data_IF_722534823962
#
_entry.id   IF_722534823962
#
_cell.length_a   1.000
_cell.length_b   1.000
_cell.length_c   1.000
_cell.angle_alpha   90.00
_cell.angle_beta   90.00
_cell.angle_gamma   90.00
#
_symmetry.space_group_name_H-M   'P 1'
#
loop_
_entity.id
_entity.type
_entity.pdbx_description
1 polymer ?
#
# COMPACT_ATOMS: atom_id res chain seq x y z
N UNK A 1 -12.44 5.72 -5.00
CA UNK A 1 -12.02 4.76 -5.33
C UNK A 1 -12.23 3.27 -4.73
N UNK A 2 -12.65 2.21 -5.32
CA UNK A 2 -13.56 1.16 -4.69
C UNK A 2 -11.94 0.26 -4.10
N UNK A 3 -12.16 0.01 -2.98
CA UNK A 3 -11.37 -0.49 -2.30
C UNK A 3 -10.45 -2.03 -2.68
N UNK A 4 -11.73 -2.36 -3.18
CA UNK A 4 -11.36 -4.07 -3.66
C UNK A 4 -10.06 -4.23 -4.41
N UNK A 5 -9.80 -3.01 -5.55
CA UNK A 5 -8.48 -3.04 -6.25
C UNK A 5 -7.93 -3.43 -6.22
N UNK A 6 -7.19 -1.81 -4.82
CA UNK A 6 -6.13 -2.58 -4.59
C UNK A 6 -5.54 -3.76 -3.38
N UNK A 7 -6.97 -4.24 -2.50
CA UNK A 7 -6.89 -5.34 -2.29
C UNK A 7 -6.74 -6.78 -2.92
N UNK A 8 -7.29 -7.15 -4.16
CA UNK A 8 -7.04 -8.19 -4.97
C UNK A 8 -5.79 -7.77 -5.96
N UNK A 9 -5.76 -6.58 -6.20
CA UNK A 9 -4.03 -6.62 -6.55
C UNK A 9 -2.90 -6.93 -6.02
N UNK A 10 -2.36 -6.32 -4.83
CA UNK A 10 -1.30 -6.02 -4.19
C UNK A 10 -1.28 -7.73 -3.18
N UNK A 11 -2.31 -8.78 -2.86
CA UNK A 11 -2.91 -9.61 -2.63
C UNK A 11 -2.03 -10.53 -3.80
N UNK A 12 -2.88 -10.23 -4.66
CA UNK A 12 -2.28 -11.52 -6.27
C UNK A 12 -1.02 -11.14 -6.16
N UNK A 13 -0.46 -10.04 -6.74
CA UNK A 13 0.23 -9.50 -6.88
C UNK A 13 2.13 -10.35 -5.49
N UNK A 14 1.63 -10.56 -4.56
CA UNK A 14 2.18 -11.12 -3.11
C UNK A 14 2.52 -12.11 -3.50
N UNK A 15 1.07 -12.82 -3.50
CA UNK A 15 0.67 -14.35 -3.78
C UNK A 15 1.27 -15.40 -5.18
N UNK A 16 1.75 -14.54 -5.99
CA UNK A 16 2.56 -14.19 -6.88
C UNK A 16 3.95 -14.65 -6.87
N UNK A 17 4.64 -13.66 -6.21
CA UNK A 17 5.49 -13.70 -5.84
C UNK A 17 6.22 -14.60 -4.95
N UNK A 18 5.39 -14.97 -3.33
CA UNK A 18 5.90 -15.99 -2.51
C UNK A 18 5.63 -17.56 -3.29
N UNK A 19 4.49 -18.19 -4.40
CA UNK A 19 4.41 -19.04 -4.90
C UNK A 19 5.86 -19.36 -6.30
N UNK A 20 5.52 -18.55 -7.22
CA UNK A 20 6.40 -18.25 -8.34
C UNK A 20 7.82 -18.00 -8.19
N UNK A 21 8.03 -17.54 -7.22
CA UNK A 21 9.02 -17.25 -7.00
C UNK A 21 10.45 -18.33 -6.33
N UNK A 22 9.80 -19.17 -5.63
CA UNK A 22 10.37 -20.25 -4.92
C UNK A 22 10.83 -21.37 -6.13
N UNK A 23 9.67 -20.97 -7.23
CA UNK A 23 9.70 -22.33 -7.96
C UNK A 23 11.05 -22.04 -9.23
N UNK A 24 11.08 -20.48 -9.55
CA UNK A 24 12.02 -19.84 -10.11
C UNK A 24 13.49 -19.95 -9.91
N UNK A 25 13.79 -20.82 -8.33
CA UNK A 25 15.19 -20.53 -7.97
C UNK A 25 16.18 -21.66 -8.85
N UNK A 26 17.11 -20.93 -9.63
CA UNK A 26 17.97 -22.00 -10.23
C UNK A 26 18.63 -23.21 -9.05
N UNK A 27 19.27 -24.35 -9.47
CA UNK A 27 19.54 -24.90 -8.69
C UNK A 27 21.35 -24.89 -8.00
N UNK A 28 21.25 -24.86 -6.67
CA UNK A 28 22.43 -24.18 -6.38
C UNK A 28 22.96 -24.60 -4.89
N UNK A 29 24.13 -24.30 -4.40
CA UNK A 29 24.62 -24.85 -2.74
C UNK A 29 23.31 -24.22 -2.29
N UNK A 30 23.05 -22.85 -1.88
CA UNK A 30 22.24 -22.01 -1.43
C UNK A 30 20.82 -21.69 -1.41
N UNK A 31 20.00 -22.96 -2.74
CA UNK A 31 18.62 -22.94 -3.03
C UNK A 31 17.63 -22.87 -2.19
N UNK A 32 17.91 -23.35 -0.91
CA UNK A 32 16.58 -23.50 0.08
C UNK A 32 17.08 -22.65 0.57
N UNK A 33 17.82 -21.41 1.16
CA UNK A 33 18.27 -20.27 1.92
C UNK A 33 17.54 -18.96 0.82
N UNK A 34 17.74 -19.13 -0.36
CA UNK A 34 16.99 -18.38 -1.45
C UNK A 34 15.56 -18.72 -1.33
N UNK A 35 14.93 -19.69 -1.37
CA UNK A 35 13.66 -19.96 -1.72
C UNK A 35 12.96 -19.70 0.05
N UNK A 36 13.46 -19.51 1.44
CA UNK A 36 12.88 -19.30 2.05
C UNK A 36 13.13 -17.84 2.35
N UNK A 37 14.09 -17.47 1.57
CA UNK A 37 13.86 -15.76 1.59
C UNK A 37 13.06 -15.07 1.24
N UNK A 38 12.61 -15.72 0.15
CA UNK A 38 11.62 -14.98 -0.89
C UNK A 38 9.99 -15.13 -0.31
N UNK A 39 10.03 -16.47 0.23
CA UNK A 39 8.62 -16.90 1.05
C UNK A 39 8.62 -15.65 1.85
N UNK A 40 9.42 -15.64 2.78
CA UNK A 40 9.49 -14.56 4.44
C UNK A 40 9.16 -13.48 3.82
N UNK A 41 9.90 -12.83 2.36
CA UNK A 41 9.79 -11.62 2.19
C UNK A 41 8.25 -11.34 2.33
N UNK A 42 8.07 -11.91 0.76
CA UNK A 42 6.37 -11.79 0.20
C UNK A 42 5.44 -12.01 1.28
N UNK A 43 5.66 -12.78 2.76
CA UNK A 43 4.25 -12.54 3.56
C UNK A 43 4.77 -11.62 4.46
N UNK A 44 5.87 -11.07 4.82
CA UNK A 44 6.18 -9.92 5.87
C UNK A 44 5.61 -8.69 5.30
N UNK A 45 5.80 -8.46 3.75
CA UNK A 45 5.69 -7.13 2.79
C UNK A 45 4.06 -7.26 2.28
N UNK A 46 3.45 -8.50 2.23
CA UNK A 46 1.78 -8.50 2.00
C UNK A 46 1.22 -8.08 3.25
N UNK A 47 1.87 -8.60 4.68
CA UNK A 47 1.30 -8.50 5.77
C UNK A 47 1.60 -6.73 5.89
N UNK A 48 2.39 -6.27 6.30
CA UNK A 48 3.18 -4.91 6.35
C UNK A 48 2.60 -4.26 5.63
N UNK A 49 1.62 -4.04 4.03
CA UNK A 49 0.81 -4.07 3.66
C UNK A 49 -0.64 -3.86 3.89
N UNK A 50 -0.98 -5.15 4.17
CA UNK A 50 -2.76 -5.20 4.41
C UNK A 50 -3.01 -4.28 6.09
N UNK A 51 -1.87 -4.79 6.76
CA UNK A 51 -2.42 -4.13 8.27
C UNK A 51 -2.39 -2.05 8.15
N UNK A 52 -1.16 -1.77 7.41
CA UNK A 52 -1.64 -0.10 7.21
C UNK A 52 -2.54 0.47 5.91
N UNK A 53 -2.86 -0.52 5.08
CA UNK A 53 -4.44 -0.64 4.09
C UNK A 53 -5.28 -0.48 5.02
N UNK A 54 -5.77 -1.67 6.23
CA UNK A 54 -7.01 -2.13 7.06
C UNK A 54 -6.93 -0.59 7.44
N UNK A 55 -5.94 -0.44 8.38
CA UNK A 55 -6.04 1.20 9.58
C UNK A 55 -6.60 2.18 8.88
N UNK A 56 -6.82 2.23 7.27
CA UNK A 56 -6.71 3.89 6.74
C UNK A 56 -8.46 3.03 6.00
N UNK A 57 -9.01 2.44 5.91
CA UNK A 57 -10.26 2.31 5.89
C UNK A 57 -11.71 3.25 6.63
N UNK A 58 -11.43 2.79 7.43
CA UNK A 58 -12.77 3.60 8.67
C UNK A 58 -11.71 4.47 9.81
N UNK A 59 -11.50 5.63 9.20
CA UNK A 59 -10.36 6.31 10.25
C UNK A 59 -11.35 7.17 11.03
N UNK A 60 -10.95 6.94 12.33
CA UNK A 60 -11.82 7.78 13.45
C UNK A 60 -10.67 9.17 13.43
N UNK A 61 -10.29 9.48 13.14
CA UNK A 61 -9.05 10.74 13.32
C UNK A 61 -8.81 11.24 11.77
N UNK A 62 -9.10 12.61 11.51
CA UNK A 62 -8.72 13.72 10.28
C UNK A 62 -7.57 14.11 10.59
N UNK A 63 -6.77 14.63 9.56
CA UNK A 63 -5.81 15.66 9.74
C UNK A 63 -5.79 16.80 10.14
N UNK A 64 -5.11 16.98 11.24
CA UNK A 64 -5.56 18.34 11.98
C UNK A 64 -3.94 19.61 10.79
N UNK A 65 -4.76 20.37 10.32
CA UNK A 65 -3.75 21.26 10.04
C UNK A 65 -3.94 23.12 9.79
N UNK A 66 -3.02 23.60 9.54
CA UNK A 66 -3.27 25.09 9.78
C UNK A 66 -4.15 25.83 8.82
N UNK A 67 -4.91 26.60 8.65
CA UNK A 67 -5.68 27.16 7.51
C UNK A 67 -4.98 27.31 6.55
N UNK A 68 -3.83 28.30 6.47
CA UNK A 68 -3.14 28.72 5.21
C UNK A 68 -2.48 27.42 4.04
N UNK A 69 -2.25 26.02 4.60
CA UNK A 69 -2.15 25.02 4.40
C UNK A 69 -3.54 24.22 3.47
N UNK A 70 -4.99 24.45 4.38
CA UNK A 70 -5.98 24.04 3.62
C UNK A 70 -6.34 24.66 2.61
N UNK A 71 -5.92 26.40 2.51
CA UNK A 71 -6.09 27.03 1.06
C UNK A 71 -5.36 26.34 0.28
N UNK A 72 -3.86 26.28 0.01
CA UNK A 72 -3.17 25.75 -0.35
C UNK A 72 -4.20 25.19 -0.92
N UNK A 73 -4.13 23.49 -0.57
CA UNK A 73 -4.72 22.42 -0.82
C UNK A 73 -6.08 22.57 -1.57
N UNK A 74 -6.57 23.25 -0.90
CA UNK A 74 -8.08 23.57 -1.78
C UNK A 74 -7.84 24.20 -3.08
N UNK A 75 -6.82 25.58 -3.50
CA UNK A 75 -6.52 25.83 -4.61
C UNK A 75 -6.10 24.60 -5.48
N UNK A 76 -5.18 24.24 -5.07
CA UNK A 76 -4.24 23.01 -6.24
C UNK A 76 -5.19 21.82 -6.75
N UNK A 77 -5.69 21.40 -5.38
CA UNK A 77 -6.44 19.76 -5.71
C UNK A 77 -8.27 19.99 -4.98
N UNK A 78 -8.78 21.18 -4.95
CA UNK A 78 -10.46 21.62 -4.95
C UNK A 78 -10.96 21.91 -5.73
N UNK A 79 -12.18 21.32 -5.92
CA UNK A 79 -13.11 22.27 -6.77
C UNK A 79 -13.98 22.89 -6.62
N UNK A 80 -13.30 23.90 -5.33
CA UNK A 80 -14.47 24.86 -4.60
C UNK A 80 -14.57 26.13 -5.53
N UNK A 81 -16.01 26.20 -5.76
CA UNK A 81 -16.85 27.55 -6.59
C UNK A 81 -16.04 28.86 -5.99
N UNK A 82 -16.05 28.69 -4.93
CA UNK A 82 -15.87 30.05 -4.38
C UNK A 82 -14.72 29.52 -3.11
N UNK A 83 -13.38 30.49 -3.59
CA UNK A 83 -12.45 30.16 -2.57
C UNK A 83 -12.88 31.38 -1.61
N UNK A 84 -13.01 31.13 0.19
CA UNK A 84 -13.30 31.72 0.52
C UNK A 84 -12.39 33.13 0.67
N UNK A 85 -12.62 34.44 0.61
CA UNK A 85 -12.05 35.64 0.40
C UNK A 85 -11.61 35.65 1.83
N UNK A 86 -10.36 36.27 2.48
CA UNK A 86 -10.15 37.12 3.60
C UNK A 86 -10.25 38.16 3.23
#
# INVERSE_FOLDING_TARGET
MAVWIPLVAVSAFWLVVGIAGPILVPTGPNKGIVQTMIILTAVCCWMFWIIVFLHQLNPLIGPQIPVRTIKWISKQWGDAPVLVSN
#
